data_IF_445239842255
#
_entry.id   IF_445239842255
#
_cell.length_a   1.000
_cell.length_b   1.000
_cell.length_c   1.000
_cell.angle_alpha   90.00
_cell.angle_beta   90.00
_cell.angle_gamma   90.00
#
_symmetry.space_group_name_H-M   'P 1'
#
loop_
_entity.id
_entity.type
_entity.pdbx_description
1 polymer ?
#
# COMPACT_ATOMS: atom_id res chain seq x y z
N UNK A 1 -4.20 -12.37 -21.02
CA UNK A 1 -3.04 -11.75 -20.49
C UNK A 1 -3.07 -10.26 -19.99
N UNK A 2 -2.68 -9.96 -18.87
CA UNK A 2 -3.25 -8.87 -18.23
C UNK A 2 -2.12 -7.73 -18.84
N UNK A 3 -2.80 -6.81 -19.44
CA UNK A 3 -1.81 -5.36 -20.26
C UNK A 3 -1.47 -4.50 -18.65
N UNK A 4 -0.38 -4.32 -18.57
CA UNK A 4 -0.44 -3.34 -17.52
C UNK A 4 -0.01 -1.65 -18.15
N UNK A 5 -0.75 -1.12 -17.63
CA UNK A 5 -1.22 0.28 -18.30
C UNK A 5 -0.59 1.21 -17.36
N UNK A 6 0.74 1.66 -17.88
CA UNK A 6 1.58 2.58 -16.96
C UNK A 6 0.98 4.25 -17.00
N UNK A 7 1.10 4.80 -15.95
CA UNK A 7 0.28 6.35 -16.02
C UNK A 7 2.09 6.96 -16.27
N UNK A 8 2.37 7.83 -17.12
CA UNK A 8 3.10 8.69 -17.70
C UNK A 8 2.94 9.83 -17.11
N UNK A 9 4.03 10.56 -16.84
CA UNK A 9 3.81 12.07 -16.65
C UNK A 9 4.25 12.22 -14.89
N UNK A 10 4.15 13.63 -14.98
CA UNK A 10 3.47 14.03 -13.70
C UNK A 10 2.60 14.78 -13.18
N UNK A 11 2.74 13.99 -11.19
CA UNK A 11 0.98 14.08 -11.35
C UNK A 11 1.12 15.42 -10.21
N UNK A 12 0.34 16.34 -10.29
CA UNK A 12 0.17 17.57 -9.00
C UNK A 12 -0.49 16.89 -7.59
N UNK A 13 0.69 16.97 -6.55
CA UNK A 13 0.42 16.43 -5.27
C UNK A 13 0.51 17.78 -4.43
N UNK A 14 -0.03 17.34 -3.21
CA UNK A 14 0.16 18.55 -2.08
C UNK A 14 1.08 17.86 -1.39
N UNK A 15 2.12 19.06 -1.04
CA UNK A 15 3.96 19.05 -0.67
C UNK A 15 3.22 18.51 0.81
N UNK A 16 2.08 18.64 1.40
CA UNK A 16 2.21 18.36 2.73
C UNK A 16 1.60 16.94 3.21
N UNK A 17 0.22 16.57 2.59
CA UNK A 17 -1.25 15.43 2.87
C UNK A 17 -0.38 14.55 1.43
N UNK A 18 0.01 14.85 0.26
CA UNK A 18 0.84 14.01 -0.51
C UNK A 18 -0.89 13.46 -1.37
N UNK A 19 -2.19 14.14 -0.94
CA UNK A 19 -3.32 13.85 -2.02
C UNK A 19 -2.81 14.44 -3.50
N UNK A 20 -3.37 13.85 -4.09
CA UNK A 20 -3.34 14.14 -6.06
C UNK A 20 -4.46 15.38 -6.02
N UNK A 21 -4.13 16.42 -6.98
CA UNK A 21 -5.35 17.08 -7.63
C UNK A 21 -5.73 16.56 -8.66
N UNK A 22 -7.01 16.32 -8.95
CA UNK A 22 -7.42 15.85 -10.38
C UNK A 22 -7.36 16.51 -11.43
N UNK A 23 -8.37 15.38 -12.32
CA UNK A 23 -8.20 16.85 -14.01
C UNK A 23 -9.59 17.71 -13.31
N UNK A 24 -10.57 17.84 -12.41
CA UNK A 24 -11.81 18.41 -12.41
C UNK A 24 -11.28 19.57 -10.95
N UNK A 25 -9.55 19.33 -10.72
CA UNK A 25 -9.22 20.73 -9.35
C UNK A 25 -9.22 20.41 -8.58
N UNK A 26 -10.10 19.19 -7.85
CA UNK A 26 -10.31 18.58 -6.57
C UNK A 26 -9.40 17.85 -6.14
N UNK A 27 -8.95 18.11 -4.61
CA UNK A 27 -7.69 16.80 -3.88
C UNK A 27 -8.39 15.53 -3.73
N UNK A 28 -7.96 14.19 -4.11
CA UNK A 28 -8.69 13.33 -3.37
C UNK A 28 -6.72 12.55 -3.27
N UNK A 29 -7.47 11.18 -2.46
CA UNK A 29 -6.12 10.26 -1.75
C UNK A 29 -5.41 9.71 -3.46
N UNK A 30 -4.16 9.68 -2.47
CA UNK A 30 -3.74 8.76 -3.83
C UNK A 30 -3.86 7.75 -4.34
N UNK A 31 -4.44 6.84 -3.71
CA UNK A 31 -5.25 5.39 -4.03
C UNK A 31 -5.74 5.46 -4.60
N UNK A 32 -6.94 6.59 -4.50
CA UNK A 32 -8.35 6.41 -4.84
C UNK A 32 -8.04 6.86 -6.53
N UNK A 33 -7.09 7.78 -6.67
CA UNK A 33 -6.80 8.53 -8.21
C UNK A 33 -6.19 7.48 -9.08
N UNK A 34 -5.06 6.63 -8.23
CA UNK A 34 -4.42 5.37 -8.88
C UNK A 34 -5.54 4.46 -9.52
N UNK A 35 -5.96 4.17 -8.51
CA UNK A 35 -6.97 2.75 -8.51
C UNK A 35 -8.13 3.67 -9.95
N UNK A 36 -8.70 4.68 -9.81
CA UNK A 36 -9.61 5.74 -11.01
C UNK A 36 -8.99 5.41 -12.16
N UNK A 37 -7.72 5.58 -12.22
CA UNK A 37 -6.68 5.68 -13.65
C UNK A 37 -5.68 4.84 -14.04
N UNK A 38 -5.95 3.54 -13.04
CA UNK A 38 -4.85 2.26 -13.41
C UNK A 38 -5.77 1.11 -13.49
N UNK A 39 -6.76 1.22 -12.44
CA UNK A 39 -7.03 0.02 -12.20
C UNK A 39 -6.87 -1.10 -11.28
N UNK A 40 -5.69 -0.98 -10.50
CA UNK A 40 -4.84 -1.34 -9.36
C UNK A 40 -6.08 -1.32 -8.25
N UNK A 41 -5.60 -2.58 -7.60
CA UNK A 41 -6.44 -2.28 -5.99
C UNK A 41 -5.12 -2.29 -4.86
N UNK A 42 -5.24 -1.51 -4.01
CA UNK A 42 -4.28 -1.54 -2.74
C UNK A 42 -4.82 -2.44 -1.71
N UNK A 43 -3.94 -2.96 -1.10
CA UNK A 43 -3.87 -3.60 0.11
C UNK A 43 -2.82 -2.75 1.11
N UNK A 44 -3.54 -3.34 2.10
CA UNK A 44 -2.70 -2.33 3.70
C UNK A 44 -2.17 -3.15 4.42
N UNK A 45 -1.21 -4.23 4.11
CA UNK A 45 -0.58 -4.73 4.22
C UNK A 45 0.82 -4.17 5.33
N UNK A 46 1.41 -4.83 6.38
CA UNK A 46 2.10 -4.34 7.16
C UNK A 46 3.31 -4.73 6.80
N UNK A 47 4.84 -4.75 6.61
CA UNK A 47 5.79 -5.70 6.08
C UNK A 47 6.58 -5.89 7.49
N UNK A 48 7.10 -7.13 7.35
CA UNK A 48 7.55 -7.64 8.24
C UNK A 48 8.65 -6.68 8.90
N UNK A 49 9.30 -5.98 8.28
CA UNK A 49 10.55 -5.19 9.17
C UNK A 49 9.17 -4.27 10.04
N UNK A 50 8.43 -3.20 9.80
CA UNK A 50 7.50 -2.56 10.40
C UNK A 50 6.91 -3.10 11.16
N UNK A 51 5.87 -4.53 11.16
CA UNK A 51 5.80 -5.27 12.32
C UNK A 51 6.58 -5.81 13.36
N UNK A 52 8.04 -6.15 13.07
CA UNK A 52 8.86 -6.16 14.32
C UNK A 52 8.82 -4.58 14.59
N UNK A 53 9.12 -3.73 14.26
CA UNK A 53 9.77 -2.30 14.84
C UNK A 53 8.48 -1.57 15.33
N UNK A 54 7.20 -2.08 15.23
CA UNK A 54 6.01 -1.30 15.61
C UNK A 54 4.86 -1.89 16.64
N UNK A 55 5.23 -3.12 16.20
CA UNK A 55 4.16 -4.44 16.95
C UNK A 55 5.33 -5.59 17.44
N UNK A 56 6.34 -5.40 18.03
CA UNK A 56 6.98 -6.60 17.89
C UNK A 56 6.56 -7.44 19.09
N UNK A 57 5.63 -7.49 19.90
CA UNK A 57 4.95 -8.85 20.97
C UNK A 57 4.39 -9.40 19.34
N UNK A 58 3.37 -8.88 18.66
CA UNK A 58 2.60 -10.06 17.57
C UNK A 58 3.77 -10.14 16.75
N UNK A 59 4.61 -9.37 16.37
CA UNK A 59 5.84 -10.00 15.38
C UNK A 59 6.80 -11.13 16.30
N UNK A 60 6.87 -11.35 17.48
CA UNK A 60 7.49 -12.16 18.10
C UNK A 60 6.74 -14.00 18.40
N UNK A 61 5.10 -13.37 18.35
CA UNK A 61 4.38 -14.20 18.66
C UNK A 61 3.86 -15.01 17.29
N UNK A 62 3.64 -13.80 16.21
CA UNK A 62 3.99 -15.28 14.97
C UNK A 62 5.07 -15.65 14.49
N UNK A 63 6.53 -15.40 14.74
CA UNK A 63 6.96 -15.89 14.55
C UNK A 63 7.32 -17.42 15.25
N UNK A 64 6.94 -17.64 16.98
CA UNK A 64 7.01 -18.56 17.79
C UNK A 64 5.64 -19.69 16.63
N UNK A 65 5.21 -19.33 16.57
CA UNK A 65 3.67 -19.85 15.63
C UNK A 65 4.36 -20.30 14.53
N UNK A 66 4.91 -19.55 13.36
CA UNK A 66 5.72 -20.54 12.61
C UNK A 66 6.64 -21.84 12.66
N UNK A 67 7.27 -21.49 13.97
CA UNK A 67 8.14 -22.78 14.71
C UNK A 67 7.08 -23.99 14.61
N UNK A 68 5.70 -23.67 15.38
CA UNK A 68 5.30 -24.83 16.01
C UNK A 68 4.29 -25.10 14.22
N UNK A 69 4.02 -24.47 13.55
CA UNK A 69 3.84 -25.60 11.76
C UNK A 69 5.06 -25.94 10.95
N UNK A 70 5.20 -27.00 12.09
CA UNK A 70 6.16 -28.04 11.31
C UNK A 70 5.53 -29.07 12.00
N UNK A 71 4.44 -29.13 12.18
CA UNK A 71 3.41 -30.37 12.59
C UNK A 71 2.05 -30.61 11.77
N UNK A 72 1.90 -30.94 10.35
CA UNK A 72 0.65 -31.28 9.82
C UNK A 72 1.36 -31.53 8.92
#
# INVERSE_FOLDING_TARGET
>A
MAEVKTLRGILPICAYCKSIRNDEGYYEKLENYIHKHSGVDFSHTICPACMKKHYPEEYEGMMRDKDGLKLG
#
